data_IF_345745369713
#
_entry.id   IF_345745369713
#
_cell.length_a   1.000
_cell.length_b   1.000
_cell.length_c   1.000
_cell.angle_alpha   90.00
_cell.angle_beta   90.00
_cell.angle_gamma   90.00
#
_symmetry.space_group_name_H-M   'P 1'
#
loop_
_entity.id
_entity.type
_entity.pdbx_description
1 polymer ?
#
# COMPACT_ATOMS: atom_id res chain seq x y z
N UNK A 1 -15.03 30.73 22.26
CA UNK A 1 -15.05 29.77 23.54
C UNK A 1 -13.90 29.36 23.42
N UNK A 2 -13.23 28.42 24.49
CA UNK A 2 -11.51 28.08 25.10
C UNK A 2 -11.10 26.99 24.20
N UNK A 3 -11.94 26.60 23.23
CA UNK A 3 -11.81 25.05 22.32
C UNK A 3 -11.50 26.07 20.06
N UNK A 4 -11.36 27.47 20.40
CA UNK A 4 -11.09 28.33 19.16
C UNK A 4 -9.99 29.34 19.34
N UNK A 5 -8.90 29.08 20.30
CA UNK A 5 -7.83 29.89 20.26
C UNK A 5 -6.97 29.96 19.35
N UNK A 6 -6.94 29.19 18.22
CA UNK A 6 -6.06 29.04 17.02
C UNK A 6 -7.00 29.55 15.85
N UNK A 7 -7.90 29.78 15.78
CA UNK A 7 -8.97 29.95 14.34
C UNK A 7 -10.21 29.07 14.36
N UNK A 8 -10.63 29.86 13.52
CA UNK A 8 -12.00 28.93 13.38
C UNK A 8 -12.32 28.47 11.68
N UNK A 9 -11.98 27.44 11.49
CA UNK A 9 -12.39 27.30 9.56
C UNK A 9 -14.07 27.26 9.81
N UNK A 10 -14.26 28.07 8.91
CA UNK A 10 -15.77 27.66 8.48
C UNK A 10 -16.27 26.75 7.45
N UNK A 11 -16.37 25.93 7.00
CA UNK A 11 -16.79 25.08 5.90
C UNK A 11 -18.36 25.09 5.57
N UNK A 12 -18.85 25.93 4.53
CA UNK A 12 -19.96 25.81 3.75
C UNK A 12 -20.17 24.80 2.80
N UNK A 13 -21.15 24.20 2.96
CA UNK A 13 -21.14 23.25 2.19
C UNK A 13 -22.42 23.35 0.94
N UNK A 14 -22.68 22.94 -0.13
CA UNK A 14 -23.52 23.30 -0.95
C UNK A 14 -25.15 22.71 -0.71
N UNK A 15 -25.88 23.45 -1.09
CA UNK A 15 -27.46 23.30 -0.82
C UNK A 15 -27.87 23.75 -1.95
N UNK A 16 -29.67 23.20 -2.03
CA UNK A 16 -30.14 23.50 -3.09
C UNK A 16 -30.78 25.19 -3.44
N UNK A 17 -30.76 25.83 -4.29
CA UNK A 17 -31.45 26.76 -4.58
C UNK A 17 -32.64 26.83 -5.01
N UNK A 18 -33.78 27.81 -4.93
CA UNK A 18 -34.78 27.86 -5.98
C UNK A 18 -34.26 28.23 -7.51
N UNK A 19 -35.39 27.12 -8.31
CA UNK A 19 -35.23 27.38 -9.67
C UNK A 19 -34.96 25.84 -10.22
N UNK A 20 -34.61 26.29 -11.73
CA UNK A 20 -35.06 24.88 -12.24
C UNK A 20 -33.82 23.41 -11.74
N UNK A 21 -33.67 22.62 -11.86
CA UNK A 21 -33.08 21.35 -11.89
C UNK A 21 -31.83 21.95 -12.65
N UNK A 22 -30.63 21.77 -12.23
CA UNK A 22 -29.19 21.44 -12.28
C UNK A 22 -28.67 20.28 -12.41
N UNK A 23 -27.91 19.85 -12.78
CA UNK A 23 -27.43 18.18 -13.04
C UNK A 23 -26.05 18.82 -13.32
N UNK A 24 -24.89 18.78 -12.75
CA UNK A 24 -23.66 18.17 -12.91
C UNK A 24 -23.27 17.16 -12.81
N UNK A 25 -22.12 16.72 -13.95
CA UNK A 25 -21.07 15.11 -14.21
C UNK A 25 -20.05 15.65 -14.04
N UNK A 26 -18.92 15.11 -12.93
CA UNK A 26 -17.81 15.47 -12.71
C UNK A 26 -17.11 14.13 -12.94
N UNK A 27 -15.79 14.08 -13.93
CA UNK A 27 -14.86 12.59 -13.68
C UNK A 27 -13.44 13.30 -13.96
N UNK A 28 -12.71 12.72 -12.87
CA UNK A 28 -11.17 12.68 -12.99
C UNK A 28 -10.66 11.59 -12.83
N UNK A 29 -9.66 11.04 -13.92
CA UNK A 29 -8.89 10.37 -14.00
C UNK A 29 -7.55 10.90 -14.08
N UNK A 30 -6.67 9.88 -12.60
CA UNK A 30 -5.54 10.33 -12.57
C UNK A 30 -4.46 8.66 -12.41
N UNK A 31 -3.82 9.11 -13.31
CA UNK A 31 -2.37 7.78 -13.79
C UNK A 31 -1.54 8.31 -12.79
N UNK A 32 -1.07 7.65 -11.98
CA UNK A 32 0.48 7.39 -11.15
C UNK A 32 1.10 6.12 -11.83
N UNK A 33 2.72 6.88 -12.17
CA UNK A 33 3.78 5.99 -13.14
C UNK A 33 4.36 4.91 -11.51
N UNK A 34 4.69 4.09 -12.37
CA UNK A 34 5.21 3.03 -11.30
C UNK A 34 6.42 3.79 -10.33
N UNK A 35 6.80 3.12 -9.15
CA UNK A 35 7.93 3.88 -8.46
C UNK A 35 9.18 3.82 -9.34
N UNK A 36 10.10 4.75 -9.33
CA UNK A 36 10.92 5.18 -10.00
C UNK A 36 12.59 4.92 -8.73
N UNK A 37 12.90 3.78 -8.93
CA UNK A 37 13.51 3.18 -7.72
C UNK A 37 15.42 3.44 -8.29
N UNK A 38 15.64 3.80 -9.66
CA UNK A 38 16.99 3.83 -10.17
C UNK A 38 17.77 5.03 -9.48
N UNK A 39 17.24 5.68 -8.55
CA UNK A 39 17.59 6.37 -7.45
C UNK A 39 18.53 5.58 -5.76
N UNK A 40 17.95 4.77 -6.23
CA UNK A 40 18.59 3.88 -5.04
C UNK A 40 20.04 3.44 -4.75
N UNK A 41 20.66 3.11 -6.24
CA UNK A 41 21.98 2.32 -6.81
C UNK A 41 21.78 1.09 -6.17
N UNK A 42 21.11 0.03 -5.75
CA UNK A 42 21.30 -0.87 -5.78
C UNK A 42 21.66 -1.61 -6.78
N UNK A 43 22.69 -2.80 -6.29
CA UNK A 43 23.51 -3.98 -7.02
C UNK A 43 22.92 -4.40 -8.03
N UNK A 44 23.32 -4.47 -8.94
CA UNK A 44 23.00 -5.68 -9.88
C UNK A 44 23.82 -7.15 -9.60
N UNK A 45 22.99 -7.82 -10.59
CA UNK A 45 23.57 -9.36 -10.17
C UNK A 45 25.17 -9.43 -9.98
N UNK A 46 26.05 -8.97 -11.06
CA UNK A 46 27.43 -8.99 -11.25
C UNK A 46 28.13 -8.39 -10.24
N UNK A 47 27.25 -7.27 -9.93
CA UNK A 47 28.11 -6.22 -8.82
C UNK A 47 27.85 -7.53 -7.26
N UNK A 48 26.83 -7.80 -7.54
CA UNK A 48 26.09 -8.18 -6.06
C UNK A 48 27.02 -9.76 -5.73
N UNK A 49 27.15 -10.33 -6.72
CA UNK A 49 28.07 -11.72 -7.14
C UNK A 49 29.79 -11.39 -6.71
N UNK A 50 29.87 -10.18 -7.40
CA UNK A 50 31.76 -9.60 -7.07
C UNK A 50 31.75 -9.22 -5.54
N UNK A 51 30.61 -8.58 -5.03
CA UNK A 51 31.13 -8.27 -3.67
C UNK A 51 30.59 -9.44 -2.32
N UNK A 52 30.09 -10.53 -2.98
CA UNK A 52 29.87 -11.49 -2.23
C UNK A 52 31.12 -12.54 -2.08
N UNK A 53 32.25 -12.65 -3.29
CA UNK A 53 33.08 -12.96 -3.44
C UNK A 53 34.00 -12.23 -3.25
N UNK A 54 34.34 -11.15 -2.80
CA UNK A 54 35.34 -10.17 -2.13
C UNK A 54 34.99 -9.98 -0.61
N UNK A 55 33.76 -10.44 -0.12
CA UNK A 55 33.37 -10.65 1.20
C UNK A 55 33.98 -12.05 1.38
N UNK A 56 33.71 -12.85 1.22
CA UNK A 56 34.25 -14.23 0.93
C UNK A 56 35.75 -13.89 1.47
N UNK A 57 36.42 -13.40 0.55
CA UNK A 57 37.88 -13.82 0.46
C UNK A 57 38.48 -12.80 1.56
N UNK A 58 38.08 -11.36 1.90
CA UNK A 58 38.55 -10.30 2.70
C UNK A 58 38.37 -10.91 4.10
N UNK A 59 37.26 -11.86 4.46
CA UNK A 59 36.43 -12.28 5.76
C UNK A 59 36.28 -10.75 6.32
N UNK A 60 36.11 -9.44 6.17
CA UNK A 60 35.70 -8.19 6.76
C UNK A 60 34.47 -8.08 7.11
N UNK A 61 33.21 -8.83 7.61
CA UNK A 61 32.25 -8.29 8.05
C UNK A 61 32.10 -7.55 9.51
N UNK A 62 33.50 -7.63 10.53
CA UNK A 62 33.69 -6.96 11.39
C UNK A 62 33.38 -5.50 11.57
N UNK A 63 33.96 -4.51 10.59
CA UNK A 63 34.09 -3.44 10.40
C UNK A 63 32.78 -2.94 10.36
N UNK A 64 31.58 -3.12 9.70
CA UNK A 64 30.80 -2.55 9.17
C UNK A 64 29.57 -2.19 10.46
N UNK A 65 29.36 -2.89 11.70
CA UNK A 65 28.69 -3.17 12.63
C UNK A 65 29.12 -3.26 14.25
N UNK A 66 30.37 -2.92 14.18
CA UNK A 66 31.05 -2.65 15.65
C UNK A 66 31.44 -3.95 16.35
N UNK A 67 30.76 -4.79 15.70
CA UNK A 67 30.85 -6.26 16.87
C UNK A 67 32.42 -6.61 17.10
N UNK A 68 32.91 -6.86 18.07
CA UNK A 68 34.27 -7.45 18.81
C UNK A 68 34.05 -8.56 18.72
N UNK A 69 33.22 -9.34 18.16
CA UNK A 69 33.45 -11.01 18.07
C UNK A 69 33.61 -10.61 16.69
N UNK A 70 34.23 -11.54 16.06
CA UNK A 70 34.15 -11.99 14.52
C UNK A 70 33.19 -13.12 13.86
N UNK A 71 32.36 -12.32 14.08
CA UNK A 71 31.51 -13.49 13.81
C UNK A 71 31.45 -14.15 11.74
N UNK A 72 32.50 -14.83 11.95
CA UNK A 72 32.62 -15.85 10.97
C UNK A 72 31.66 -16.22 10.15
N UNK A 73 30.33 -16.28 10.65
CA UNK A 73 29.26 -16.49 9.99
C UNK A 73 28.76 -15.73 8.64
N UNK A 74 28.86 -14.28 8.53
CA UNK A 74 28.08 -13.90 7.76
C UNK A 74 28.98 -13.95 6.04
N UNK A 75 30.51 -14.17 6.18
CA UNK A 75 31.35 -14.04 4.87
C UNK A 75 30.56 -15.92 4.19
N UNK A 76 30.25 -16.51 5.13
CA UNK A 76 29.70 -17.44 4.21
C UNK A 76 27.80 -17.70 3.99
N UNK A 77 27.56 -16.76 3.95
CA UNK A 77 25.89 -16.41 3.34
C UNK A 77 25.70 -15.96 1.85
N UNK A 78 24.59 -16.37 0.94
CA UNK A 78 24.37 -15.64 -0.26
C UNK A 78 24.32 -17.10 -1.07
N UNK A 79 24.79 -16.74 -2.39
CA UNK A 79 24.16 -18.23 -3.33
C UNK A 79 25.48 -18.50 -3.67
N UNK A 80 26.66 -17.69 -3.76
CA UNK A 80 28.15 -18.04 -3.58
C UNK A 80 28.54 -18.68 -2.95
N UNK A 81 28.26 -18.45 -1.67
CA UNK A 81 29.05 -19.50 -0.33
C UNK A 81 28.50 -20.46 -0.59
N UNK A 82 26.96 -20.67 -0.83
CA UNK A 82 26.43 -22.03 -0.99
C UNK A 82 27.12 -22.49 -1.89
N UNK A 83 27.19 -22.16 -3.23
CA UNK A 83 27.87 -22.88 -4.39
C UNK A 83 29.46 -23.66 -3.75
N UNK A 84 30.21 -22.47 -3.30
CA UNK A 84 31.33 -22.60 -2.81
C UNK A 84 31.24 -24.18 -1.69
N UNK A 85 30.59 -24.03 -0.86
CA UNK A 85 30.01 -25.18 -0.02
C UNK A 85 29.51 -26.43 -0.79
N UNK A 86 29.01 -25.86 -1.57
CA UNK A 86 28.56 -27.29 -2.42
C UNK A 86 29.71 -27.96 -2.68
N UNK A 87 30.86 -27.30 -3.37
CA UNK A 87 31.89 -28.10 -4.02
C UNK A 87 32.74 -27.98 -2.60
N UNK A 88 33.24 -28.03 -1.24
CA UNK A 88 34.02 -27.62 -0.96
C UNK A 88 35.46 -26.57 -1.25
N UNK A 89 34.71 -25.77 -1.48
CA UNK A 89 36.08 -24.65 -2.44
C UNK A 89 35.99 -23.45 -1.86
N UNK A 90 35.66 -23.12 0.09
CA UNK A 90 35.38 -22.18 0.81
C UNK A 90 37.18 -21.62 0.80
N UNK A 91 37.80 -22.17 1.60
CA UNK A 91 39.32 -22.38 1.66
C UNK A 91 40.70 -22.33 0.97
N UNK A 92 39.86 -23.53 -0.13
CA UNK A 92 40.75 -23.16 -1.62
C UNK A 92 40.25 -21.46 -2.59
N UNK A 93 39.03 -21.06 -2.19
CA UNK A 93 39.14 -19.94 -2.55
C UNK A 93 39.78 -18.12 -1.97
N UNK A 94 39.73 -18.89 -0.25
CA UNK A 94 40.38 -17.96 0.23
C UNK A 94 42.02 -17.83 0.46
N UNK A 95 42.39 -19.06 -0.15
CA UNK A 95 44.18 -19.36 -0.32
C UNK A 95 44.37 -18.94 -1.93
N UNK A 96 43.81 -19.12 -3.00
CA UNK A 96 43.97 -19.32 -4.16
C UNK A 96 43.35 -18.07 -5.41
N UNK A 97 42.11 -17.55 -4.78
CA UNK A 97 41.42 -16.81 -5.39
C UNK A 97 40.22 -17.94 -6.67
N UNK A 98 39.61 -17.01 -7.41
CA UNK A 98 38.97 -16.96 -8.64
C UNK A 98 39.93 -18.80 -9.41
N UNK A 99 41.12 -18.64 -9.43
CA UNK A 99 41.67 -19.66 -10.02
C UNK A 99 41.78 -21.01 -9.29
N UNK A 100 41.60 -21.06 -8.02
CA UNK A 100 41.55 -22.19 -6.93
C UNK A 100 40.16 -23.20 -7.62
N UNK A 101 39.15 -22.53 -8.15
CA UNK A 101 37.98 -22.94 -8.43
C UNK A 101 37.61 -23.90 -9.43
N UNK A 102 37.05 -24.43 -9.08
CA UNK A 102 36.64 -26.16 -10.52
C UNK A 102 35.96 -25.33 -11.36
N UNK A 103 35.95 -25.53 -13.17
CA UNK A 103 35.24 -24.98 -14.05
C UNK A 103 33.78 -25.56 -13.14
N UNK A 104 33.06 -26.12 -13.05
CA UNK A 104 31.39 -26.61 -12.78
C UNK A 104 31.50 -25.46 -11.50
N UNK A 105 32.14 -25.11 -10.43
CA UNK A 105 31.55 -23.97 -9.66
C UNK A 105 31.63 -22.61 -10.10
N UNK A 106 32.99 -21.93 -11.42
CA UNK A 106 33.32 -20.89 -11.84
C UNK A 106 31.73 -20.80 -12.52
N UNK A 107 31.32 -21.95 -13.37
CA UNK A 107 30.07 -21.15 -14.08
C UNK A 107 29.05 -21.40 -13.70
N UNK A 108 28.55 -22.12 -12.51
CA UNK A 108 27.63 -22.22 -11.89
C UNK A 108 27.43 -20.67 -10.62
N UNK A 109 29.25 -20.22 -10.97
CA UNK A 109 28.71 -18.66 -10.13
C UNK A 109 28.69 -17.55 -11.18
N UNK A 110 29.02 -17.71 -12.57
CA UNK A 110 28.89 -16.96 -13.91
C UNK A 110 27.33 -16.77 -14.16
N UNK A 111 26.85 -18.03 -14.10
CA UNK A 111 25.36 -18.21 -14.35
C UNK A 111 24.61 -17.09 -13.48
N UNK A 112 24.69 -16.70 -12.23
CA UNK A 112 24.39 -15.91 -11.26
C UNK A 112 24.25 -14.30 -11.85
N UNK A 113 25.47 -14.10 -12.35
CA UNK A 113 25.68 -12.90 -13.12
C UNK A 113 24.81 -12.60 -14.31
N UNK A 114 23.81 -13.40 -15.07
CA UNK A 114 23.29 -13.59 -16.10
C UNK A 114 21.68 -13.38 -15.46
N UNK A 115 21.34 -13.40 -14.56
CA UNK A 115 20.11 -13.21 -13.93
C UNK A 115 20.29 -11.72 -13.17
N UNK A 116 19.34 -10.81 -13.58
CA UNK A 116 19.45 -9.60 -13.02
C UNK A 116 18.01 -9.14 -13.31
N UNK A 117 17.03 -10.11 -12.21
CA UNK A 117 15.81 -9.81 -11.49
C UNK A 117 15.36 -8.12 -11.28
N UNK A 118 14.59 -7.56 -11.96
CA UNK A 118 13.90 -6.44 -11.56
C UNK A 118 13.21 -6.38 -10.62
N UNK A 119 13.16 -6.23 -9.25
CA UNK A 119 12.20 -6.10 -8.49
C UNK A 119 11.32 -5.19 -8.58
N UNK A 120 11.32 -4.08 -8.60
CA UNK A 120 10.89 -3.15 -9.14
C UNK A 120 9.46 -3.15 -10.56
N UNK A 121 10.31 -3.73 -11.28
CA UNK A 121 9.19 -4.02 -12.34
C UNK A 121 8.03 -4.93 -12.03
N UNK A 122 8.85 -6.12 -10.90
CA UNK A 122 8.08 -7.20 -11.28
C UNK A 122 6.91 -6.95 -10.07
N UNK A 123 7.23 -6.69 -9.00
CA UNK A 123 6.52 -6.24 -7.24
C UNK A 123 5.87 -4.89 -7.72
N UNK A 124 5.69 -4.04 -8.57
CA UNK A 124 5.44 -2.89 -8.47
C UNK A 124 4.42 -2.44 -9.86
N UNK A 125 3.65 -1.66 -10.11
CA UNK A 125 2.90 -1.65 -11.48
C UNK A 125 2.45 -0.06 -11.77
N UNK A 126 2.38 0.43 -13.06
CA UNK A 126 1.06 1.73 -12.67
C UNK A 126 -0.25 1.71 -12.43
N UNK A 127 -0.66 2.55 -11.61
CA UNK A 127 -1.67 3.00 -10.76
C UNK A 127 -2.58 3.99 -11.36
N UNK A 128 -3.70 3.30 -11.63
CA UNK A 128 -4.57 4.25 -11.98
C UNK A 128 -6.08 4.80 -10.86
N UNK A 129 -6.62 5.96 -11.00
CA UNK A 129 -7.44 6.38 -9.92
C UNK A 129 -8.85 6.62 -10.79
N UNK A 130 -9.72 6.58 -10.37
CA UNK A 130 -11.06 6.63 -11.38
C UNK A 130 -11.79 7.67 -10.10
N UNK A 131 -12.61 8.72 -10.79
CA UNK A 131 -13.79 9.51 -9.75
C UNK A 131 -14.77 10.08 -10.67
N UNK A 132 -15.76 9.22 -9.96
CA UNK A 132 -17.15 9.99 -10.86
C UNK A 132 -18.21 10.99 -9.61
N UNK A 133 -18.19 11.94 -10.05
CA UNK A 133 -19.08 12.80 -9.48
C UNK A 133 -20.64 13.32 -9.95
N UNK A 134 -21.80 12.74 -9.59
CA UNK A 134 -22.74 13.26 -10.23
C UNK A 134 -23.77 13.96 -8.94
N UNK A 135 -24.13 14.94 -9.18
CA UNK A 135 -25.10 15.90 -8.68
C UNK A 135 -26.77 16.51 -9.30
N UNK A 136 -27.35 16.53 -8.69
CA UNK A 136 -28.83 16.98 -8.90
C UNK A 136 -29.02 18.33 -7.81
N UNK A 137 -29.31 19.51 -8.23
CA UNK A 137 -30.06 20.53 -7.33
C UNK A 137 -31.16 21.35 -7.66
N UNK A 138 -31.73 21.91 -7.28
CA UNK A 138 -33.22 22.76 -7.31
C UNK A 138 -34.10 22.85 -6.28
N UNK A 139 -35.11 23.98 -6.80
CA UNK A 139 -35.92 24.06 -5.77
C UNK A 139 -37.06 24.69 -6.64
N UNK A 140 -37.97 25.00 -5.45
CA UNK A 140 -39.33 26.14 -5.50
C UNK A 140 -39.00 27.22 -4.15
N UNK A 141 -39.83 28.31 -4.00
CA UNK A 141 -39.89 29.05 -2.90
C UNK A 141 -40.17 28.25 -1.30
N UNK A 142 -40.68 26.98 -2.20
CA UNK A 142 -40.98 26.10 -0.31
C UNK A 142 -39.92 24.98 0.04
N UNK A 143 -39.67 24.03 -1.13
CA UNK A 143 -38.85 23.07 -1.11
C UNK A 143 -36.94 23.29 -1.91
N UNK A 144 -35.72 23.10 -1.19
CA UNK A 144 -34.95 23.37 -1.90
C UNK A 144 -33.75 21.66 -1.68
N UNK A 145 -33.50 21.57 -3.14
CA UNK A 145 -32.59 20.18 -2.43
C UNK A 145 -31.29 20.20 -3.43
N UNK A 146 -30.68 19.63 -2.74
CA UNK A 146 -29.64 18.93 -3.25
C UNK A 146 -28.83 17.52 -2.95
N UNK A 147 -28.39 16.68 -4.15
CA UNK A 147 -28.41 15.42 -4.04
C UNK A 147 -26.98 14.97 -4.78
N UNK A 148 -25.78 14.13 -4.12
CA UNK A 148 -24.71 13.94 -4.72
C UNK A 148 -24.38 12.23 -4.67
N UNK A 149 -24.34 11.60 -5.97
CA UNK A 149 -22.93 10.05 -5.54
C UNK A 149 -21.91 10.57 -5.88
N UNK A 150 -20.73 10.19 -5.56
CA UNK A 150 -19.51 9.81 -5.65
C UNK A 150 -18.62 8.80 -5.59
N UNK A 151 -18.78 7.91 -6.87
CA UNK A 151 -17.41 6.90 -6.39
C UNK A 151 -16.50 6.81 -6.90
N UNK A 152 -15.37 6.49 -6.15
CA UNK A 152 -13.72 6.13 -6.31
C UNK A 152 -13.80 4.79 -6.52
N UNK A 153 -12.49 4.87 -7.56
CA UNK A 153 -12.13 3.74 -7.73
C UNK A 153 -10.91 3.97 -7.52
N UNK A 154 -10.02 3.47 -6.88
CA UNK A 154 -8.36 3.55 -6.74
C UNK A 154 -7.55 1.99 -6.95
N UNK A 155 -6.52 1.99 -7.74
CA UNK A 155 -5.94 0.58 -7.96
C UNK A 155 -4.31 1.43 -7.41
N UNK A 156 -3.71 0.62 -6.02
CA UNK A 156 -2.51 0.96 -5.92
C UNK A 156 -0.96 0.70 -7.13
N UNK A 157 0.18 1.30 -6.60
CA UNK A 157 1.21 0.92 -7.29
C UNK A 157 1.43 -0.82 -7.37
N UNK A 158 1.23 -1.34 -5.97
CA UNK A 158 1.52 -2.60 -5.35
C UNK A 158 0.22 -3.29 -5.80
N UNK A 159 0.37 -4.55 -6.90
CA UNK A 159 -0.85 -5.16 -7.20
C UNK A 159 -1.19 -6.02 -6.07
N UNK A 160 -2.85 -6.44 -5.82
CA UNK A 160 -4.00 -6.72 -4.91
C UNK A 160 -4.11 -5.33 -3.88
N UNK A 161 -3.62 -4.28 -3.96
CA UNK A 161 -3.75 -3.20 -3.39
C UNK A 161 -4.60 -2.43 -4.15
N UNK A 162 -6.05 -2.12 -3.73
CA UNK A 162 -6.94 -1.25 -3.69
C UNK A 162 -7.97 -0.60 -2.95
N UNK A 163 -8.59 0.69 -3.50
CA UNK A 163 -9.43 1.29 -2.41
C UNK A 163 -10.62 1.55 -3.34
N UNK A 164 -12.12 1.42 -2.64
CA UNK A 164 -12.89 1.49 -3.66
C UNK A 164 -13.86 2.83 -2.25
N UNK A 165 -14.46 3.36 -2.45
CA UNK A 165 -15.20 4.67 -1.97
C UNK A 165 -16.82 4.77 -2.85
N UNK A 166 -17.72 4.72 -2.06
CA UNK A 166 -18.96 5.45 -2.50
C UNK A 166 -19.30 6.49 -1.59
N UNK A 167 -19.89 7.71 -1.77
CA UNK A 167 -20.38 8.61 -1.61
C UNK A 167 -21.99 9.02 -1.47
N UNK A 168 -22.55 9.49 -0.71
CA UNK A 168 -23.86 9.77 -1.03
C UNK A 168 -24.16 11.18 0.37
N UNK A 169 -24.84 11.91 -0.74
CA UNK A 169 -24.89 13.45 0.15
C UNK A 169 -26.26 13.70 -0.65
N UNK A 170 -26.80 13.97 0.25
CA UNK A 170 -28.68 14.13 0.53
C UNK A 170 -29.07 15.38 1.09
N UNK A 171 -29.66 16.31 0.97
CA UNK A 171 -29.74 17.86 1.90
C UNK A 171 -31.64 17.85 1.03
N UNK A 172 -32.48 18.31 1.87
CA UNK A 172 -33.63 19.16 1.42
C UNK A 172 -34.10 19.87 2.33
N UNK A 173 -34.51 20.89 2.16
CA UNK A 173 -34.86 22.09 3.08
C UNK A 173 -36.55 22.49 2.48
N UNK A 174 -37.56 22.41 3.26
CA UNK A 174 -38.59 22.79 3.34
C UNK A 174 -39.10 24.07 4.15
N UNK A 175 -39.43 24.95 3.63
CA UNK A 175 -39.78 26.10 4.38
C UNK A 175 -41.63 26.00 4.61
N UNK A 176 -41.98 25.44 5.92
CA UNK A 176 -43.24 25.45 6.26
C UNK A 176 -44.06 26.22 5.99
N UNK A 177 -43.81 27.81 6.34
CA UNK A 177 -44.38 29.02 6.76
C UNK A 177 -43.61 30.12 6.78
N UNK A 178 -44.34 31.02 6.71
CA UNK A 178 -43.27 32.56 6.70
C UNK A 178 -42.05 32.56 8.36
N UNK A 179 -42.55 31.27 9.08
CA UNK A 179 -42.07 31.56 10.55
C UNK A 179 -41.16 30.49 10.46
N UNK A 180 -41.56 29.28 10.13
CA UNK A 180 -40.54 27.79 10.13
C UNK A 180 -40.11 27.47 9.21
N UNK A 181 -39.16 27.09 9.10
CA UNK A 181 -38.00 26.35 8.20
C UNK A 181 -37.32 25.20 8.73
N UNK A 182 -37.16 24.15 8.14
CA UNK A 182 -37.05 22.74 8.28
C UNK A 182 -36.33 21.99 7.69
N UNK A 183 -35.01 21.24 7.75
CA UNK A 183 -33.95 20.94 7.22
C UNK A 183 -33.88 19.52 7.76
N UNK A 184 -33.27 18.58 6.17
CA UNK A 184 -32.94 17.34 6.48
C UNK A 184 -31.38 16.84 5.75
N UNK A 185 -30.59 16.66 6.11
CA UNK A 185 -29.39 16.51 5.49
C UNK A 185 -28.30 14.91 5.91
N UNK A 186 -28.84 14.10 4.76
CA UNK A 186 -28.08 12.90 5.08
C UNK A 186 -26.53 12.63 4.50
N UNK A 187 -25.75 12.46 5.02
CA UNK A 187 -24.33 11.96 4.25
C UNK A 187 -24.26 10.18 4.98
N UNK A 188 -23.95 9.36 3.66
CA UNK A 188 -23.22 8.23 3.73
C UNK A 188 -22.19 8.13 3.07
N UNK A 189 -21.41 6.94 3.74
CA UNK A 189 -20.32 6.60 3.00
C UNK A 189 -19.90 5.48 3.19
N UNK A 190 -19.59 4.68 2.00
CA UNK A 190 -18.74 3.06 2.44
C UNK A 190 -17.55 3.10 1.52
N UNK A 191 -16.67 2.85 2.63
CA UNK A 191 -15.10 2.48 2.08
C UNK A 191 -14.92 1.48 2.14
N UNK A 192 -14.36 0.35 1.00
CA UNK A 192 -13.57 -0.92 1.31
C UNK A 192 -12.06 -0.67 0.67
N UNK A 193 -11.12 -0.99 1.77
CA UNK A 193 -9.74 -1.23 1.58
C UNK A 193 -9.33 -2.59 1.42
N UNK A 194 -8.85 -3.07 0.35
CA UNK A 194 -8.14 -4.35 0.05
C UNK A 194 -6.14 -4.03 0.43
N UNK A 195 -5.65 -5.10 0.89
CA UNK A 195 -4.41 -5.28 0.99
C UNK A 195 -4.13 -6.55 1.68
N UNK A 196 -2.88 -6.68 1.57
CA UNK A 196 -2.56 -7.94 2.62
C UNK A 196 -1.74 -7.71 3.60
N UNK A 197 -1.79 -8.57 4.37
CA UNK A 197 -1.10 -8.66 5.85
C UNK A 197 0.45 -8.54 5.43
N UNK A 198 0.71 -7.20 6.30
CA UNK A 198 2.19 -7.10 6.23
C UNK A 198 2.83 -5.63 7.46
N UNK A 199 3.56 -6.07 8.00
CA UNK A 199 4.49 -5.01 8.90
C UNK A 199 5.49 -4.04 7.91
N UNK A 200 6.00 -3.51 8.50
CA UNK A 200 6.91 -2.16 7.62
C UNK A 200 8.13 -2.66 7.28
N UNK A 201 8.94 -4.38 8.16
CA UNK A 201 10.16 -4.51 7.62
C UNK A 201 9.80 -5.86 7.91
N UNK A 202 8.63 -6.38 7.37
CA UNK A 202 8.47 -8.04 6.71
C UNK A 202 8.73 -8.03 5.54
N UNK A 203 9.33 -9.07 5.45
CA UNK A 203 9.73 -9.79 4.21
C UNK A 203 8.37 -9.78 2.43
N UNK A 204 7.52 -9.83 3.42
CA UNK A 204 6.23 -10.12 2.36
C UNK A 204 5.82 -8.51 2.17
N UNK A 205 5.99 -7.73 2.64
CA UNK A 205 6.18 -5.73 2.09
C UNK A 205 7.19 -5.58 1.18
N UNK A 206 6.29 -5.53 -0.24
CA UNK A 206 7.21 -5.21 -1.59
C UNK A 206 8.07 -4.43 -1.32
N UNK A 207 8.08 -3.05 -0.83
CA UNK A 207 8.64 -2.09 -0.81
C UNK A 207 9.83 -2.34 0.15
N UNK A 208 9.66 -3.15 0.85
CA UNK A 208 11.19 -3.49 1.79
C UNK A 208 11.73 -5.12 1.62
N UNK A 209 10.59 -5.61 0.76
CA UNK A 209 11.13 -6.71 0.20
C UNK A 209 12.27 -6.45 -1.42
N UNK A 210 12.10 -5.25 -1.95
CA UNK A 210 12.45 -4.82 -3.33
C UNK A 210 13.91 -4.33 -3.07
N UNK A 211 14.08 -3.59 -2.15
CA UNK A 211 15.49 -3.61 -1.53
C UNK A 211 16.74 -4.32 -0.95
N UNK A 212 16.38 -5.22 -0.63
CA UNK A 212 16.64 -6.43 -0.07
C UNK A 212 16.86 -7.89 -1.04
N UNK A 213 15.91 -8.72 -2.06
CA UNK A 213 16.00 -9.11 -2.70
C UNK A 213 17.09 -9.12 -3.28
N UNK A 214 17.64 -11.03 -3.79
CA UNK A 214 19.11 -11.13 -4.30
C UNK A 214 18.35 -10.70 -5.79
N UNK A 215 18.97 -9.85 -6.91
CA UNK A 215 19.02 -9.71 -7.93
C UNK A 215 19.43 -10.49 -8.94
N UNK A 216 20.05 -11.71 -8.30
CA UNK A 216 20.12 -13.14 -9.11
C UNK A 216 19.22 -14.30 -8.77
N UNK A 217 18.40 -13.65 -8.31
CA UNK A 217 17.15 -14.95 -7.82
C UNK A 217 15.72 -14.60 -8.92
N UNK A 218 15.55 -15.22 -9.85
CA UNK A 218 14.09 -14.95 -10.28
C UNK A 218 13.35 -16.45 -9.33
N UNK A 219 11.86 -15.07 -9.29
CA UNK A 219 10.83 -16.03 -8.34
C UNK A 219 9.94 -16.59 -9.42
N UNK A 220 10.01 -17.40 -10.68
CA UNK A 220 9.34 -18.14 -11.51
C UNK A 220 9.95 -18.64 -12.06
N UNK A 221 10.08 -19.78 -12.70
CA UNK A 221 10.68 -20.82 -13.69
C UNK A 221 10.05 -20.51 -14.88
N UNK A 222 10.41 -21.09 -15.98
CA UNK A 222 10.27 -20.73 -17.36
C UNK A 222 8.52 -20.99 -17.72
N UNK A 223 7.80 -21.83 -16.72
CA UNK A 223 6.54 -22.18 -16.71
C UNK A 223 5.49 -21.40 -15.57
N UNK A 224 6.26 -20.78 -15.34
CA UNK A 224 5.64 -19.82 -14.55
C UNK A 224 5.28 -20.16 -13.07
N UNK A 225 6.03 -21.39 -12.67
CA UNK A 225 6.09 -21.70 -11.21
C UNK A 225 6.87 -21.09 -10.30
N UNK A 226 6.12 -21.22 -9.01
CA UNK A 226 6.76 -19.96 -7.97
C UNK A 226 8.58 -21.25 -7.47
N UNK A 227 9.22 -20.15 -7.55
CA UNK A 227 10.74 -20.88 -7.21
C UNK A 227 10.72 -19.76 -5.70
N UNK A 228 11.82 -20.67 -5.02
CA UNK A 228 12.01 -20.12 -3.50
C UNK A 228 13.35 -19.88 -3.41
N UNK A 229 13.60 -18.91 -2.57
CA UNK A 229 14.67 -18.01 -2.14
C UNK A 229 14.77 -19.02 -1.08
N UNK A 230 16.11 -19.78 -0.19
CA UNK A 230 15.83 -20.32 0.67
C UNK A 230 17.05 -19.96 1.48
N UNK A 231 17.73 -18.39 1.38
CA UNK A 231 18.59 -17.67 2.33
C UNK A 231 17.64 -16.72 2.52
N UNK A 232 16.80 -16.43 2.51
CA UNK A 232 16.14 -14.65 3.35
C UNK A 232 15.44 -15.18 4.52
N UNK A 233 15.01 -16.26 4.77
CA UNK A 233 13.83 -16.80 6.05
C UNK A 233 15.04 -17.77 6.75
N UNK A 234 15.62 -17.50 7.97
CA UNK A 234 15.91 -18.46 8.79
C UNK A 234 14.80 -18.65 10.46
N UNK A 235 14.84 -19.89 10.22
CA UNK A 235 13.95 -20.40 11.20
C UNK A 235 15.41 -19.86 12.40
N UNK A 236 14.73 -19.18 13.99
CA UNK A 236 15.89 -19.08 14.58
C UNK A 236 16.18 -20.50 15.57
N UNK A 237 15.06 -21.32 15.72
CA UNK A 237 14.68 -22.76 16.64
C UNK A 237 15.39 -23.68 15.70
N UNK A 238 15.63 -23.42 14.58
CA UNK A 238 15.79 -25.39 13.82
C UNK A 238 16.95 -24.58 12.60
N UNK A 239 17.98 -25.06 12.58
CA UNK A 239 18.95 -24.48 10.92
C UNK A 239 18.49 -24.80 9.83
N UNK A 240 16.76 -25.16 9.58
CA UNK A 240 16.55 -25.32 8.86
C UNK A 240 16.09 -23.82 7.77
N UNK A 241 16.19 -24.09 6.66
CA UNK A 241 15.95 -22.85 5.82
C UNK A 241 14.61 -23.23 4.99
N UNK A 242 14.09 -21.99 5.04
CA UNK A 242 12.80 -22.43 4.88
C UNK A 242 12.61 -21.60 3.66
N UNK A 243 11.86 -21.89 2.17
CA UNK A 243 11.63 -21.26 0.93
C UNK A 243 10.90 -20.26 1.25
N UNK A 244 10.98 -19.14 0.78
CA UNK A 244 10.04 -17.84 0.76
C UNK A 244 10.18 -17.59 -1.04
N UNK A 245 8.98 -17.36 -1.66
CA UNK A 245 8.21 -16.70 -2.33
C UNK A 245 7.33 -15.23 -1.97
N UNK A 246 7.83 -14.24 -2.23
CA UNK A 246 7.27 -12.97 -2.03
C UNK A 246 5.72 -13.14 -2.59
N UNK A 247 5.77 -13.71 -3.91
CA UNK A 247 4.09 -13.66 -5.14
C UNK A 247 3.40 -14.44 -4.17
N UNK A 248 3.92 -16.10 -3.68
CA UNK A 248 3.00 -16.83 -3.00
C UNK A 248 2.63 -16.26 -1.63
N UNK A 249 3.30 -15.79 -0.95
CA UNK A 249 3.01 -15.39 0.65
C UNK A 249 1.98 -14.25 0.16
N UNK A 250 2.07 -13.41 -1.21
CA UNK A 250 1.25 -12.39 -1.03
C UNK A 250 0.04 -12.72 -1.43
N UNK A 251 -0.24 -13.49 -1.95
CA UNK A 251 -1.52 -14.59 -2.74
C UNK A 251 -1.71 -15.17 -1.45
N UNK A 252 -1.41 -15.79 -0.61
CA UNK A 252 -2.10 -16.65 0.77
C UNK A 252 -2.58 -15.57 1.96
N UNK A 253 -2.16 -13.92 1.69
CA UNK A 253 -2.79 -13.41 2.66
C UNK A 253 -3.73 -12.48 2.21
N UNK A 254 -4.75 -11.67 2.74
CA UNK A 254 -5.90 -10.88 2.41
C UNK A 254 -6.46 -10.06 3.75
N UNK A 255 -6.52 -8.84 3.60
CA UNK A 255 -7.11 -8.22 4.49
C UNK A 255 -7.66 -7.27 4.28
N UNK A 256 -8.80 -7.25 4.41
CA UNK A 256 -10.10 -6.24 3.43
C UNK A 256 -10.76 -5.77 5.03
N UNK A 257 -11.10 -4.10 4.76
CA UNK A 257 -10.97 -3.16 5.99
C UNK A 257 -12.51 -2.61 5.12
N UNK A 258 -13.61 -2.86 5.42
CA UNK A 258 -14.67 -1.25 5.02
C UNK A 258 -15.27 -1.04 6.23
N UNK A 259 -15.29 0.16 5.62
CA UNK A 259 -15.84 1.18 6.22
C UNK A 259 -17.30 2.04 6.07
N UNK A 260 -18.01 1.64 6.86
CA UNK A 260 -19.64 2.25 6.59
C UNK A 260 -19.58 3.35 7.48
N UNK A 261 -20.51 4.71 6.92
CA UNK A 261 -20.69 5.78 8.11
C UNK A 261 -21.89 6.78 7.32
N UNK A 262 -22.88 7.00 8.37
CA UNK A 262 -23.95 7.70 7.81
C UNK A 262 -24.15 8.65 8.53
N UNK A 263 -24.60 10.00 8.83
CA UNK A 263 -24.80 10.75 9.51
C UNK A 263 -25.91 11.59 9.16
N UNK A 264 -26.62 11.86 9.89
CA UNK A 264 -27.73 12.22 9.52
C UNK A 264 -28.23 13.68 10.59
N UNK A 265 -28.63 14.67 9.76
CA UNK A 265 -28.73 15.96 10.69
C UNK A 265 -30.07 16.64 10.11
N UNK A 266 -30.79 16.85 11.10
CA UNK A 266 -32.16 17.57 11.39
C UNK A 266 -32.00 19.01 12.00
N UNK A 267 -32.55 19.92 11.07
CA UNK A 267 -32.40 21.18 11.37
C UNK A 267 -33.32 21.85 11.41
N UNK A 268 -34.17 22.92 12.26
CA UNK A 268 -35.15 23.83 12.92
C UNK A 268 -34.34 25.26 12.82
N UNK A 269 -35.47 25.83 11.97
CA UNK A 269 -35.02 27.46 12.23
C UNK A 269 -36.71 28.22 12.59
N UNK A 270 -37.10 29.14 13.35
CA UNK A 270 -37.93 29.75 13.53
C UNK A 270 -37.33 30.92 13.15
N UNK A 271 -37.97 31.97 12.93
CA UNK A 271 -37.91 33.21 12.59
C UNK A 271 -39.37 33.83 13.03
N UNK A 272 -38.86 34.63 14.09
CA UNK A 272 -40.19 35.23 14.87
C UNK A 272 -40.61 36.70 14.20
N UNK A 273 -39.52 37.49 13.71
CA UNK A 273 -39.62 38.73 13.21
C UNK A 273 -37.42 38.60 12.83
N UNK A 274 -37.25 40.29 12.30
CA UNK A 274 -36.11 40.58 11.22
C UNK A 274 -35.01 40.55 12.21
N UNK A 275 -35.05 40.41 13.67
CA UNK A 275 -34.25 40.74 15.21
C UNK A 275 -33.87 38.91 15.86
N UNK A 276 -35.07 37.98 15.95
CA UNK A 276 -35.13 37.10 16.48
C UNK A 276 -35.31 36.00 15.46
N UNK A 277 -33.99 35.02 15.77
CA UNK A 277 -34.26 33.97 14.70
C UNK A 277 -33.67 32.98 15.87
N UNK A 278 -33.85 31.70 16.25
CA UNK A 278 -33.91 30.49 16.93
C UNK A 278 -33.35 29.19 15.66
N UNK A 279 -32.15 28.76 16.19
CA UNK A 279 -31.81 27.89 15.25
C UNK A 279 -31.69 26.62 16.39
N UNK A 280 -31.92 25.16 16.09
CA UNK A 280 -32.29 24.07 16.80
C UNK A 280 -31.25 23.28 15.54
N UNK A 281 -30.62 22.13 16.16
CA UNK A 281 -29.86 20.96 15.21
C UNK A 281 -29.76 19.60 15.64
N UNK A 282 -30.55 18.71 15.60
CA UNK A 282 -30.12 17.19 15.61
C UNK A 282 -29.53 16.25 15.21
N UNK A 283 -28.11 15.84 15.40
CA UNK A 283 -27.14 15.03 14.72
C UNK A 283 -27.25 13.54 15.17
N UNK A 284 -27.03 12.31 14.50
CA UNK A 284 -27.32 11.33 14.77
C UNK A 284 -25.94 10.72 13.49
N UNK A 285 -25.01 9.48 14.16
CA UNK A 285 -24.07 9.33 13.59
C UNK A 285 -23.96 8.09 14.08
N UNK A 286 -23.82 7.05 12.75
CA UNK A 286 -23.66 5.56 12.92
C UNK A 286 -22.45 5.41 11.95
N UNK A 287 -21.28 4.33 12.90
CA UNK A 287 -19.52 4.28 12.42
C UNK A 287 -20.27 2.92 12.47
N UNK A 288 -19.71 2.47 11.61
CA UNK A 288 -19.62 0.53 11.55
C UNK A 288 -17.93 -0.07 10.65
N UNK A 289 -17.10 -0.34 11.30
CA UNK A 289 -15.66 -1.11 10.99
C UNK A 289 -15.85 -2.65 10.66
N UNK A 290 -16.16 -2.99 9.84
CA UNK A 290 -15.98 -4.69 9.53
C UNK A 290 -14.45 -4.52 8.95
N UNK A 291 -13.79 -5.73 9.67
CA UNK A 291 -11.97 -5.81 8.75
C UNK A 291 -12.05 -7.84 9.06
N UNK A 292 -11.66 -8.35 7.75
CA UNK A 292 -11.50 -9.32 7.75
C UNK A 292 -9.71 -9.81 7.13
N UNK A 293 -9.42 -10.78 8.15
CA UNK A 293 -7.65 -10.69 7.81
C UNK A 293 -7.73 -12.20 7.40
N UNK A 294 -7.24 -13.08 6.76
CA UNK A 294 -7.04 -13.78 6.13
C UNK A 294 -5.22 -14.09 5.62
N UNK A 295 -4.80 -15.45 6.51
CA UNK A 295 -3.38 -15.93 6.20
C UNK A 295 -3.39 -17.30 5.76
N UNK A 296 -3.22 -17.89 4.38
CA UNK A 296 -3.31 -19.33 4.35
C UNK A 296 -2.06 -19.92 5.06
N UNK A 297 -2.45 -21.47 4.80
CA UNK A 297 -0.88 -22.43 5.31
C UNK A 297 -0.39 -22.48 4.17
N UNK A 298 0.79 -22.46 4.21
CA UNK A 298 1.39 -22.69 2.62
C UNK A 298 2.23 -24.14 3.06
#
# INVERSE_FOLDING_TARGET
GARAANGVIVVTTKRGKTGKPVINFNTKLTYTPNLNTSRLNLLNSEEKVDLELQLLKEARFDILWGLTDPIAVFPEKGKVAAIMKQYNLIDIYKEQGWNGLTPEAQNAINKLKTINTDWNDILFRDAFTQEYNFSISGGSEKVTYYNSLGYVKENGNVPGVSMSRFNLTSKTSYQVNKMLKIGMSIFANRRKNNTFMTDTYGLINPVYYSRIANPYFDPFDEQGNYLYDYDVVKSSETDEKQGFNIFEERANTNKESVTTAINSIFDVQLRFNDQWKVYSQIGVQWDQLSQEEYAGIN
#
